data_IF_077553338091
#
_entry.id   IF_077553338091
#
_cell.length_a   1.000
_cell.length_b   1.000
_cell.length_c   1.000
_cell.angle_alpha   90.00
_cell.angle_beta   90.00
_cell.angle_gamma   90.00
#
_symmetry.space_group_name_H-M   'P 1'
#
loop_
_entity.id
_entity.type
_entity.pdbx_description
1 polymer ?
#
# COMPACT_ATOMS: atom_id res chain seq x y z
N UNK A 1 -19.11 81.13 -12.10
CA UNK A 1 -19.47 81.26 -13.41
C UNK A 1 -18.39 79.91 -13.85
N UNK A 2 -19.57 78.91 -13.38
CA UNK A 2 -19.55 77.52 -14.28
C UNK A 2 -18.09 76.73 -14.86
N UNK A 3 -17.50 75.82 -14.41
CA UNK A 3 -18.15 74.61 -14.60
C UNK A 3 -17.17 73.34 -14.50
N UNK A 4 -17.53 71.89 -14.18
CA UNK A 4 -17.71 70.72 -14.17
C UNK A 4 -15.71 70.36 -14.67
N UNK A 5 -14.58 70.13 -13.82
CA UNK A 5 -15.36 68.66 -13.43
C UNK A 5 -14.24 67.63 -13.87
N UNK A 6 -13.41 66.92 -12.89
CA UNK A 6 -12.76 65.46 -13.47
C UNK A 6 -12.58 64.87 -11.61
N UNK A 7 -13.27 63.53 -11.73
CA UNK A 7 -13.22 63.01 -10.63
C UNK A 7 -11.89 61.88 -11.55
N UNK A 8 -10.84 61.71 -10.60
CA UNK A 8 -9.78 60.78 -10.82
C UNK A 8 -9.69 59.54 -9.91
N UNK A 9 -10.62 58.24 -10.68
CA UNK A 9 -10.43 57.15 -10.29
C UNK A 9 -8.94 56.51 -10.77
N UNK A 10 -8.22 56.58 -9.99
CA UNK A 10 -7.25 55.77 -10.08
C UNK A 10 -7.84 53.91 -9.41
N UNK A 11 -8.03 53.22 -10.79
CA UNK A 11 -8.10 52.09 -10.83
C UNK A 11 -6.94 51.13 -10.14
N UNK A 12 -7.03 50.41 -8.96
CA UNK A 12 -5.77 49.66 -8.69
C UNK A 12 -6.20 48.44 -9.09
N UNK A 13 -5.05 48.62 -10.33
CA UNK A 13 -4.77 47.70 -11.09
C UNK A 13 -4.02 46.14 -9.83
N UNK A 14 -5.00 45.27 -9.53
CA UNK A 14 -4.44 44.30 -8.96
C UNK A 14 -3.48 43.37 -10.04
N UNK A 15 -2.85 43.22 -10.40
CA UNK A 15 -1.66 42.56 -10.94
C UNK A 15 -1.79 41.20 -10.19
N UNK A 16 -2.84 39.99 -10.11
CA UNK A 16 -2.44 38.59 -9.83
C UNK A 16 -1.43 38.29 -11.08
N UNK A 17 0.10 38.53 -10.57
CA UNK A 17 1.12 37.76 -10.86
C UNK A 17 0.41 36.11 -10.67
N UNK A 18 0.14 35.82 -11.46
CA UNK A 18 0.63 33.92 -11.69
C UNK A 18 1.43 33.98 -11.94
N UNK A 19 2.78 33.57 -10.61
CA UNK A 19 3.56 33.21 -10.41
C UNK A 19 4.12 31.85 -10.72
N UNK A 20 4.77 31.87 -12.31
CA UNK A 20 5.18 30.72 -12.72
C UNK A 20 6.41 29.93 -11.62
N UNK A 21 5.83 28.99 -11.29
CA UNK A 21 7.07 28.08 -10.88
C UNK A 21 8.31 28.30 -11.62
N UNK A 22 9.30 28.31 -10.39
CA UNK A 22 10.55 27.67 -11.25
C UNK A 22 10.78 26.30 -11.45
N UNK A 23 11.09 26.24 -12.39
CA UNK A 23 11.79 24.59 -12.68
C UNK A 23 12.93 24.19 -11.37
N UNK A 24 12.75 23.27 -11.01
CA UNK A 24 13.97 22.54 -10.12
C UNK A 24 15.31 22.14 -11.05
N UNK A 25 16.28 21.76 -10.70
CA UNK A 25 17.05 21.03 -11.06
C UNK A 25 16.73 20.06 -12.10
N UNK A 26 15.80 19.45 -11.63
CA UNK A 26 15.00 18.53 -12.93
C UNK A 26 13.94 18.42 -13.57
N UNK A 27 13.93 20.17 -13.51
CA UNK A 27 13.19 20.16 -15.10
C UNK A 27 11.45 20.72 -14.30
N UNK A 28 10.70 20.12 -13.51
CA UNK A 28 9.97 19.91 -12.98
C UNK A 28 8.78 21.39 -12.19
N UNK A 29 7.88 21.85 -13.01
CA UNK A 29 7.69 22.68 -12.25
C UNK A 29 6.73 22.65 -11.37
N UNK A 30 7.03 23.19 -9.94
CA UNK A 30 6.78 23.18 -9.07
C UNK A 30 4.82 23.68 -9.01
N UNK A 31 3.67 22.75 -9.21
CA UNK A 31 2.92 23.33 -9.00
C UNK A 31 1.96 22.63 -7.75
N UNK A 32 0.53 23.23 -7.55
CA UNK A 32 -0.04 22.33 -6.65
C UNK A 32 -0.58 21.30 -6.99
N UNK A 33 -0.57 20.73 -8.41
CA UNK A 33 -0.65 19.59 -9.21
C UNK A 33 0.05 18.95 -8.75
N UNK A 34 1.30 19.35 -9.01
CA UNK A 34 2.64 18.42 -9.31
C UNK A 34 2.81 18.14 -7.67
N UNK A 35 3.25 19.02 -7.50
CA UNK A 35 4.16 18.97 -5.73
C UNK A 35 2.78 19.33 -4.78
N UNK A 36 1.95 18.63 -4.86
CA UNK A 36 0.40 18.65 -3.92
C UNK A 36 0.86 18.66 -2.24
N UNK A 37 0.67 19.28 -1.37
CA UNK A 37 0.45 19.29 0.33
C UNK A 37 0.17 18.15 0.59
N UNK A 38 1.06 17.27 1.11
CA UNK A 38 0.67 15.63 1.93
C UNK A 38 0.67 15.76 3.27
N UNK A 39 0.08 15.34 3.86
CA UNK A 39 -0.01 14.41 5.16
C UNK A 39 1.19 13.34 4.82
N UNK A 40 3.00 13.03 5.88
CA UNK A 40 2.98 11.99 5.95
C UNK A 40 2.81 11.03 7.28
N UNK A 41 2.35 9.55 7.10
CA UNK A 41 2.51 9.10 8.34
C UNK A 41 3.82 8.70 8.38
N UNK A 42 4.57 8.75 9.41
CA UNK A 42 5.96 7.76 9.86
C UNK A 42 5.68 6.40 10.50
N UNK A 43 6.26 5.47 9.87
CA UNK A 43 5.86 4.29 10.35
C UNK A 43 6.31 4.18 12.22
N UNK A 44 5.06 3.75 12.70
CA UNK A 44 5.67 3.07 14.02
C UNK A 44 5.61 2.10 14.37
N UNK A 45 6.30 1.39 15.45
CA UNK A 45 6.28 0.48 16.28
C UNK A 45 4.84 -0.81 16.15
N UNK A 46 3.84 -0.13 16.05
CA UNK A 46 2.51 -0.76 15.30
C UNK A 46 2.54 -1.22 14.37
N UNK A 47 2.89 -0.42 13.20
CA UNK A 47 2.57 -0.43 11.71
C UNK A 47 3.98 -1.52 11.34
N UNK A 48 5.17 -2.02 12.01
CA UNK A 48 6.54 -2.56 11.77
C UNK A 48 5.41 -3.87 12.94
N UNK A 49 5.02 -4.28 13.67
CA UNK A 49 5.01 -5.34 14.08
C UNK A 49 3.38 -5.61 14.11
N UNK A 50 2.36 -5.29 12.87
CA UNK A 50 1.36 -5.08 12.81
C UNK A 50 1.11 -5.70 10.77
N UNK A 51 2.43 -5.12 10.54
CA UNK A 51 2.47 -5.85 9.03
C UNK A 51 1.56 -6.90 8.52
N UNK A 52 1.88 -7.80 8.85
CA UNK A 52 1.86 -8.85 7.99
C UNK A 52 3.04 -9.34 7.08
N UNK A 53 2.93 -10.37 6.10
CA UNK A 53 3.91 -10.93 4.98
C UNK A 53 3.45 -12.00 4.34
N UNK A 54 3.53 -12.21 3.04
CA UNK A 54 3.64 -13.35 2.15
C UNK A 54 5.02 -14.17 2.01
N UNK A 55 4.56 -15.60 2.37
CA UNK A 55 5.74 -16.48 2.96
C UNK A 55 5.91 -17.13 1.64
N UNK A 56 6.55 -17.68 0.68
CA UNK A 56 6.89 -18.91 0.26
C UNK A 56 6.91 -20.45 0.90
N UNK A 57 7.66 -20.17 1.71
CA UNK A 57 7.32 -21.00 3.34
C UNK A 57 6.37 -21.04 4.15
N UNK A 58 5.81 -22.26 4.24
CA UNK A 58 4.49 -22.53 5.16
C UNK A 58 5.31 -22.40 6.34
N UNK A 59 4.97 -21.41 7.70
CA UNK A 59 5.22 -21.70 8.64
C UNK A 59 4.97 -22.98 9.34
N UNK A 60 5.71 -23.19 10.26
CA UNK A 60 5.08 -24.89 11.20
C UNK A 60 4.59 -23.99 12.15
N UNK A 61 3.46 -25.39 12.25
CA UNK A 61 1.96 -24.81 13.25
C UNK A 61 1.95 -25.79 13.92
N UNK A 62 3.23 -26.21 14.53
CA UNK A 62 3.54 -27.01 15.73
C UNK A 62 3.34 -27.03 17.34
N UNK A 63 3.42 -25.32 16.98
CA UNK A 63 3.54 -24.83 18.63
C UNK A 63 2.37 -23.67 18.34
N UNK A 64 1.14 -23.56 18.90
CA UNK A 64 0.27 -22.73 18.52
C UNK A 64 -0.59 -22.16 19.66
N UNK A 65 -1.62 -21.65 19.82
CA UNK A 65 -2.65 -21.24 21.18
C UNK A 65 -3.40 -21.94 21.05
N UNK A 66 -3.57 -22.56 22.33
CA UNK A 66 -4.52 -23.79 22.52
C UNK A 66 -6.01 -22.98 23.15
N UNK A 67 -5.69 -21.96 23.91
CA UNK A 67 -6.46 -21.21 24.77
C UNK A 67 -6.28 -20.53 25.68
N UNK A 68 -6.87 -19.86 26.71
CA UNK A 68 -6.78 -19.13 27.85
C UNK A 68 -7.16 -19.43 29.28
N UNK A 69 -7.57 -18.82 30.17
CA UNK A 69 -7.96 -19.16 31.81
C UNK A 69 -9.34 -19.23 31.29
N UNK A 70 -10.74 -18.48 30.51
CA UNK A 70 -11.67 -18.89 30.40
C UNK A 70 -11.88 -19.71 29.15
N UNK A 71 -11.16 -20.24 28.81
CA UNK A 71 -11.38 -21.50 27.35
C UNK A 71 -12.13 -22.76 28.41
N UNK A 72 -13.78 -22.95 27.40
CA UNK A 72 -13.71 -22.39 26.02
C UNK A 72 -14.97 -21.43 26.16
N UNK A 73 -15.03 -20.79 26.98
CA UNK A 73 -16.02 -19.91 26.99
C UNK A 73 -15.95 -18.12 26.53
N UNK A 74 -14.03 -18.08 26.00
CA UNK A 74 -13.67 -16.92 25.58
C UNK A 74 -12.72 -17.60 24.98
N UNK A 75 -12.72 -16.89 23.37
CA UNK A 75 -12.03 -17.42 22.31
C UNK A 75 -11.13 -16.22 21.99
N UNK A 76 -11.24 -15.49 22.31
CA UNK A 76 -10.47 -14.00 21.96
C UNK A 76 -9.55 -13.21 22.87
N UNK A 77 -8.19 -13.34 22.94
CA UNK A 77 -6.99 -13.01 23.88
C UNK A 77 -6.81 -11.33 23.32
N UNK A 78 -6.08 -10.52 23.88
CA UNK A 78 -5.63 -9.42 24.53
C UNK A 78 -4.53 -8.85 25.32
N UNK A 79 -4.19 -7.54 24.96
CA UNK A 79 -3.30 -7.01 26.24
C UNK A 79 -3.29 -7.60 27.31
N UNK A 80 -2.60 -7.96 28.21
CA UNK A 80 -2.83 -8.57 29.95
C UNK A 80 -3.07 -10.20 29.70
N UNK A 81 -4.26 -10.59 29.25
CA UNK A 81 -4.59 -11.62 29.07
C UNK A 81 -3.52 -12.90 29.31
N UNK A 82 -4.12 -14.28 29.98
CA UNK A 82 -3.35 -15.14 30.17
C UNK A 82 -3.74 -16.16 28.79
N UNK A 83 -3.05 -16.59 27.93
CA UNK A 83 -2.90 -17.89 27.05
C UNK A 83 -2.43 -19.07 27.17
N UNK A 84 -2.79 -19.97 26.94
CA UNK A 84 -2.18 -21.29 27.18
C UNK A 84 -1.55 -21.09 25.63
N UNK A 85 -0.44 -21.55 25.31
CA UNK A 85 0.60 -22.69 24.22
C UNK A 85 0.60 -23.72 24.25
N UNK A 86 0.34 -24.64 22.95
CA UNK A 86 0.38 -25.96 22.71
C UNK A 86 1.66 -26.28 22.00
N UNK A 87 2.28 -27.20 22.01
CA UNK A 87 3.94 -27.32 21.75
C UNK A 87 4.70 -27.60 22.57
N UNK A 88 5.97 -27.99 22.57
CA UNK A 88 7.50 -27.99 22.78
C UNK A 88 8.80 -26.68 22.56
N UNK A 89 9.62 -27.12 23.55
CA UNK A 89 10.46 -25.87 23.40
C UNK A 89 10.72 -24.45 24.12
N UNK A 90 9.30 -24.48 24.19
CA UNK A 90 9.07 -22.81 25.17
C UNK A 90 10.07 -23.02 26.53
N UNK A 91 10.52 -21.85 26.50
CA UNK A 91 11.11 -21.19 27.33
C UNK A 91 10.92 -20.13 28.04
N UNK A 92 10.89 -20.20 29.64
CA UNK A 92 10.43 -19.37 30.64
C UNK A 92 11.14 -17.58 30.60
N UNK A 93 9.92 -16.73 30.43
CA UNK A 93 10.67 -15.18 29.89
C UNK A 93 10.88 -15.17 28.12
N UNK A 94 10.70 -15.85 27.76
CA UNK A 94 11.12 -15.98 26.47
C UNK A 94 9.54 -15.28 25.05
N UNK A 95 9.83 -14.30 24.33
CA UNK A 95 8.75 -13.80 23.84
C UNK A 95 8.43 -14.43 22.53
N UNK A 96 6.90 -14.51 22.14
CA UNK A 96 7.09 -15.30 20.65
C UNK A 96 6.18 -14.74 20.15
N UNK A 97 6.06 -14.22 18.89
CA UNK A 97 5.15 -13.98 17.93
C UNK A 97 4.17 -15.07 17.69
N UNK A 98 3.00 -14.04 17.60
CA UNK A 98 1.51 -14.94 17.18
C UNK A 98 1.31 -14.57 15.90
N UNK A 99 0.76 -15.38 15.22
CA UNK A 99 0.70 -15.17 13.37
C UNK A 99 -0.53 -16.36 13.34
N UNK A 100 -1.09 -15.57 12.40
CA UNK A 100 -2.20 -16.30 11.74
C UNK A 100 -2.23 -16.63 10.24
N UNK A 101 -2.47 -17.91 10.16
CA UNK A 101 -2.79 -18.13 8.56
C UNK A 101 -3.56 -17.85 7.78
N UNK A 102 -3.58 -16.98 6.81
CA UNK A 102 -4.88 -16.31 6.27
C UNK A 102 -4.97 -16.70 5.10
N UNK A 103 -6.48 -16.42 4.90
CA UNK A 103 -7.27 -16.96 3.96
C UNK A 103 -8.26 -15.44 3.22
N UNK A 104 -8.19 -15.50 2.21
CA UNK A 104 -8.40 -14.40 1.25
C UNK A 104 -10.43 -14.77 1.39
N UNK A 105 -11.02 -13.63 1.63
CA UNK A 105 -12.75 -14.15 2.17
C UNK A 105 -13.24 -13.13 0.72
N UNK A 106 -12.65 -12.83 -0.08
CA UNK A 106 -13.09 -12.30 -1.27
C UNK A 106 -13.17 -12.56 -2.63
N UNK A 107 -14.71 -12.75 -3.30
CA UNK A 107 -15.25 -13.99 -3.73
C UNK A 107 -14.47 -13.60 -5.63
N UNK A 108 -13.99 -11.93 -5.28
CA UNK A 108 -14.13 -11.33 -6.63
C UNK A 108 -11.98 -11.26 -6.35
N UNK A 109 -11.31 -10.97 -7.79
CA UNK A 109 -10.24 -10.65 -7.97
C UNK A 109 -9.99 -9.09 -7.88
N UNK A 110 -9.07 -8.28 -7.51
CA UNK A 110 -9.36 -6.75 -7.74
C UNK A 110 -8.26 -7.01 -8.75
N UNK A 111 -7.18 -7.64 -9.56
CA UNK A 111 -6.98 -7.18 -10.66
C UNK A 111 -7.04 -8.82 -11.69
N UNK A 112 -6.87 -8.77 -12.73
CA UNK A 112 -7.20 -10.21 -13.34
C UNK A 112 -5.74 -11.01 -12.99
N UNK A 113 -5.63 -12.42 -12.44
CA UNK A 113 -5.16 -13.40 -12.25
C UNK A 113 -4.46 -13.50 -10.87
N UNK A 114 -4.82 -12.09 -10.48
CA UNK A 114 -4.23 -12.09 -8.57
C UNK A 114 -4.66 -12.91 -7.50
N UNK A 115 -5.00 -13.96 -7.66
CA UNK A 115 -5.34 -15.32 -6.89
C UNK A 115 -4.02 -16.39 -7.36
N UNK A 116 -3.94 -16.43 -8.57
CA UNK A 116 -2.82 -16.79 -8.99
C UNK A 116 -1.04 -16.62 -8.50
N UNK A 117 -1.17 -15.01 -8.54
CA UNK A 117 0.32 -14.34 -8.45
C UNK A 117 0.45 -14.47 -6.68
N UNK A 118 -0.51 -14.00 -5.83
CA UNK A 118 -0.30 -14.40 -4.72
C UNK A 118 0.11 -15.78 -4.52
N UNK A 119 -0.69 -17.29 -4.73
CA UNK A 119 -0.91 -18.25 -4.96
C UNK A 119 0.79 -18.85 -5.59
N UNK A 120 1.70 -18.08 -6.41
CA UNK A 120 3.10 -18.37 -6.77
C UNK A 120 3.74 -17.79 -5.59
N UNK A 121 3.65 -16.97 -4.95
CA UNK A 121 4.47 -16.28 -4.20
C UNK A 121 4.28 -16.82 -2.47
N UNK A 122 3.06 -17.35 -2.29
CA UNK A 122 3.19 -18.44 -1.31
C UNK A 122 1.92 -17.80 -0.25
N UNK A 123 1.76 -17.84 1.11
CA UNK A 123 0.82 -17.81 2.02
C UNK A 123 1.05 -16.81 2.48
N UNK A 124 0.13 -15.39 2.81
CA UNK A 124 -0.36 -14.66 3.70
C UNK A 124 -0.26 -14.90 4.99
N UNK A 125 0.10 -14.65 5.57
CA UNK A 125 0.17 -14.07 7.34
C UNK A 125 -0.12 -13.23 7.87
N UNK A 126 -0.87 -12.95 9.17
CA UNK A 126 -0.83 -11.92 9.95
C UNK A 126 -0.17 -12.08 11.09
N UNK A 127 0.36 -10.82 11.78
CA UNK A 127 1.15 -10.95 12.58
C UNK A 127 -0.25 -10.35 13.78
N UNK A 128 -0.47 -11.21 14.89
CA UNK A 128 -1.42 -10.85 15.59
C UNK A 128 -1.15 -9.87 16.84
N UNK A 129 0.23 -10.48 17.41
CA UNK A 129 0.50 -9.93 18.34
C UNK A 129 1.69 -10.68 19.18
N UNK A 130 2.21 -10.42 20.46
CA UNK A 130 3.46 -10.81 20.97
C UNK A 130 2.59 -11.30 22.17
N UNK A 131 3.45 -12.27 22.84
CA UNK A 131 3.48 -13.08 24.46
C UNK A 131 4.79 -13.38 24.59
N UNK A 132 4.26 -13.64 25.96
CA UNK A 132 5.58 -13.86 27.11
C UNK A 132 5.73 -14.67 28.05
N UNK A 133 5.95 -15.77 27.87
CA UNK A 133 6.21 -17.18 28.44
C UNK A 133 6.48 -17.10 29.77
N UNK A 134 5.13 -17.38 30.72
CA UNK A 134 5.33 -16.92 32.09
C UNK A 134 5.81 -18.49 32.96
N UNK A 135 5.40 -19.73 32.41
CA UNK A 135 5.25 -20.32 32.85
C UNK A 135 5.37 -21.95 31.99
N UNK A 136 6.32 -23.23 31.74
CA UNK A 136 6.54 -24.05 31.27
C UNK A 136 6.00 -25.59 31.54
N UNK A 137 5.29 -26.35 30.67
CA UNK A 137 5.05 -27.42 31.21
C UNK A 137 5.68 -28.59 29.80
N UNK A 138 5.90 -29.59 30.09
CA UNK A 138 6.01 -30.90 29.13
C UNK A 138 5.79 -30.24 27.71
N UNK A 139 4.36 -29.84 27.20
CA UNK A 139 3.85 -29.73 26.22
C UNK A 139 2.65 -28.99 25.72
N UNK A 140 3.26 -28.05 26.68
CA UNK A 140 2.45 -26.13 26.94
C UNK A 140 2.76 -25.23 27.36
N UNK A 141 2.57 -23.80 27.41
CA UNK A 141 3.32 -23.14 27.98
C UNK A 141 1.96 -22.11 28.33
N UNK A 142 2.27 -21.73 29.75
CA UNK A 142 1.37 -20.26 29.91
C UNK A 142 2.29 -19.05 29.95
N UNK A 143 1.56 -18.26 29.23
CA UNK A 143 2.22 -16.95 28.65
C UNK A 143 1.40 -15.51 28.51
N UNK A 144 1.79 -14.61 28.82
CA UNK A 144 0.97 -13.32 28.90
C UNK A 144 0.74 -12.44 27.79
N UNK A 145 -0.44 -12.34 27.20
CA UNK A 145 -0.07 -10.99 26.13
C UNK A 145 0.29 -9.46 26.50
N UNK A 146 1.52 -9.48 25.98
CA UNK A 146 2.23 -8.24 26.18
C UNK A 146 1.93 -7.36 24.73
N UNK A 147 1.17 -7.70 23.71
CA UNK A 147 0.65 -6.62 22.75
C UNK A 147 -0.07 -7.67 21.46
N UNK A 148 -0.82 -7.08 21.52
CA UNK A 148 -2.03 -7.35 20.46
C UNK A 148 -2.17 -6.14 19.73
N UNK A 149 -2.22 -6.51 18.03
CA UNK A 149 -2.61 -6.01 16.72
C UNK A 149 -3.68 -6.20 16.52
N UNK A 150 -4.35 -7.64 17.23
CA UNK A 150 -5.51 -8.02 16.32
C UNK A 150 -5.91 -9.08 17.71
N UNK A 151 -7.35 -9.30 18.28
CA UNK A 151 -7.30 -10.60 19.19
C UNK A 151 -6.71 -11.98 19.25
N UNK A 152 -6.10 -12.70 19.72
CA UNK A 152 -5.38 -13.88 19.36
C UNK A 152 -6.52 -14.69 19.93
N UNK A 153 -6.47 -16.13 18.88
CA UNK A 153 -7.26 -16.94 18.76
C UNK A 153 -6.65 -18.31 19.11
N UNK A 154 -7.83 -19.33 19.38
CA UNK A 154 -6.89 -20.88 19.58
C UNK A 154 -6.40 -21.31 17.88
N UNK A 155 -5.65 -21.74 17.61
CA UNK A 155 -5.19 -22.15 16.68
C UNK A 155 -4.40 -21.05 15.53
N UNK A 156 -3.83 -19.83 16.27
CA UNK A 156 -2.99 -19.40 15.84
C UNK A 156 -1.67 -19.69 16.37
N UNK A 157 -0.64 -19.47 15.23
CA UNK A 157 0.79 -20.19 15.21
C UNK A 157 1.81 -19.43 16.51
N UNK A 158 2.73 -20.28 17.10
CA UNK A 158 3.35 -19.23 17.85
C UNK A 158 4.55 -19.58 17.31
N UNK A 159 5.45 -18.52 16.76
CA UNK A 159 7.06 -18.56 16.69
C UNK A 159 7.80 -17.55 17.50
N UNK A 160 9.24 -17.65 17.88
CA UNK A 160 10.45 -17.04 18.38
C UNK A 160 9.88 -15.85 18.09
N UNK A 161 9.89 -15.11 18.94
CA UNK A 161 9.99 -13.32 18.42
C UNK A 161 11.32 -13.23 18.03
N UNK A 162 11.20 -12.38 16.76
CA UNK A 162 12.26 -11.38 16.34
C UNK A 162 12.36 -10.22 16.61
N UNK A 163 13.12 -9.29 17.02
CA UNK A 163 13.02 -7.47 16.98
C UNK A 163 13.23 -7.41 15.65
N UNK A 164 12.36 -5.97 15.28
CA UNK A 164 12.06 -5.58 13.82
C UNK A 164 13.17 -4.10 14.23
N UNK A 165 13.83 -4.05 13.33
CA UNK A 165 15.18 -2.58 12.84
C UNK A 165 13.81 -1.50 12.90
N UNK A 166 14.23 -0.82 13.61
CA UNK A 166 13.35 0.97 13.32
C UNK A 166 13.53 1.23 11.98
N UNK A 167 12.16 1.96 11.35
CA UNK A 167 12.87 2.41 9.70
C UNK A 167 13.00 3.92 10.58
N UNK A 168 14.28 4.38 9.72
CA UNK A 168 14.09 5.88 9.52
C UNK A 168 13.48 6.42 8.26
N UNK A 169 12.61 7.32 9.03
CA UNK A 169 11.98 7.71 7.94
C UNK A 169 12.57 9.21 7.65
N UNK A 170 11.88 8.99 6.59
CA UNK A 170 12.37 10.54 5.49
C UNK A 170 10.92 11.31 4.83
N UNK A 171 10.87 12.49 5.00
CA UNK A 171 9.68 13.18 4.94
C UNK A 171 10.03 13.53 3.21
N UNK A 172 8.89 12.98 1.96
CA UNK A 172 8.91 13.22 0.93
C UNK A 172 9.12 14.65 0.74
N UNK A 173 10.94 15.26 0.38
CA UNK A 173 10.57 16.45 0.03
C UNK A 173 10.36 16.47 -1.41
N UNK A 174 9.94 16.24 -2.29
CA UNK A 174 9.29 16.55 -3.41
C UNK A 174 8.71 15.08 -4.33
N UNK A 175 8.02 14.74 -4.49
CA UNK A 175 6.72 14.31 -5.13
C UNK A 175 6.01 14.50 -6.55
N UNK A 176 7.16 13.93 -7.47
CA UNK A 176 6.40 14.51 -8.89
C UNK A 176 4.85 13.51 -9.32
N UNK A 177 4.02 13.58 -9.46
CA UNK A 177 3.06 13.07 -9.83
C UNK A 177 3.12 12.58 -11.42
N UNK A 178 3.75 13.15 -12.04
CA UNK A 178 4.25 13.13 -13.23
C UNK A 178 5.13 12.42 -14.16
N UNK A 179 5.90 11.79 -12.79
CA UNK A 179 7.46 11.70 -13.12
C UNK A 179 7.58 10.65 -13.72
N UNK A 180 8.42 10.30 -15.11
CA UNK A 180 8.47 8.97 -15.90
C UNK A 180 9.22 8.16 -15.14
N UNK A 181 9.07 6.58 -16.20
CA UNK A 181 9.58 6.22 -15.30
C UNK A 181 11.01 6.05 -15.24
N UNK A 182 11.51 5.92 -14.31
CA UNK A 182 13.46 6.05 -13.97
C UNK A 182 14.02 4.45 -14.37
N UNK A 183 13.43 3.43 -14.78
CA UNK A 183 13.78 2.15 -15.10
C UNK A 183 14.53 1.58 -14.41
N UNK A 184 14.41 1.68 -12.86
CA UNK A 184 14.42 1.03 -11.87
C UNK A 184 13.90 -0.36 -11.75
N UNK A 185 13.79 -0.71 -10.31
CA UNK A 185 13.44 -1.75 -10.14
C UNK A 185 11.35 -1.73 -10.05
N UNK A 186 10.81 -2.48 -10.83
CA UNK A 186 9.67 -2.05 -11.13
C UNK A 186 8.45 -3.59 -9.92
N UNK A 187 7.84 -3.64 -10.11
CA UNK A 187 6.56 -5.02 -9.16
C UNK A 187 5.39 -4.04 -9.31
N UNK A 188 4.21 -4.91 -8.75
CA UNK A 188 2.95 -4.52 -8.46
C UNK A 188 2.40 -5.15 -6.93
N UNK A 189 1.15 -4.50 -6.48
CA UNK A 189 1.22 -4.41 -5.29
C UNK A 189 0.02 -5.76 -5.66
N UNK A 190 -0.15 -6.65 -4.66
CA UNK A 190 -0.57 -8.21 -4.72
C UNK A 190 -1.99 -8.06 -3.87
N UNK A 191 -1.67 -7.54 -2.27
CA UNK A 191 -2.68 -7.23 -2.22
C UNK A 191 -2.64 -6.53 -0.90
N UNK A 192 -3.56 -6.05 -0.03
CA UNK A 192 -3.87 -5.15 0.70
C UNK A 192 -3.78 -5.79 2.21
N UNK A 193 -3.40 -4.92 3.08
CA UNK A 193 -3.88 -6.09 4.49
C UNK A 193 -4.84 -6.05 4.59
N UNK A 194 -5.62 -7.15 5.32
CA UNK A 194 -7.35 -7.32 5.77
C UNK A 194 -7.69 -7.74 4.16
N UNK A 195 -6.89 -7.83 3.30
CA UNK A 195 -7.88 -7.73 1.74
C UNK A 195 -8.50 -6.62 1.78
N UNK A 196 -8.19 -5.52 1.70
CA UNK A 196 -8.94 -4.46 1.43
C UNK A 196 -8.62 -3.80 -0.20
N UNK A 197 -9.24 -3.53 -0.81
CA UNK A 197 -8.94 -3.27 -2.23
C UNK A 197 -8.77 -1.70 -2.11
N UNK A 198 -8.95 -0.50 -1.38
CA UNK A 198 -8.70 0.82 -1.51
C UNK A 198 -8.38 1.10 -0.27
N UNK A 199 -6.84 1.87 -0.73
CA UNK A 199 -5.92 1.65 0.36
C UNK A 199 -5.46 3.11 0.43
N UNK A 200 -5.67 4.07 1.26
CA UNK A 200 -5.07 4.93 1.74
C UNK A 200 -3.74 5.12 2.46
N UNK A 201 -3.43 6.31 3.08
CA UNK A 201 -1.88 6.89 3.73
C UNK A 201 -1.88 5.98 5.25
N UNK A 202 -1.19 5.21 5.26
CA UNK A 202 -0.92 4.26 6.52
C UNK A 202 -1.65 3.34 6.28
N UNK A 203 -1.66 2.57 4.97
CA UNK A 203 -2.47 1.12 5.12
C UNK A 203 -1.11 0.13 4.58
N UNK A 204 -1.64 -0.78 4.68
CA UNK A 204 -0.14 -1.81 4.18
C UNK A 204 -0.38 -2.31 3.08
N UNK A 205 0.66 -3.08 2.46
CA UNK A 205 0.49 -3.58 1.28
C UNK A 205 1.66 -4.47 0.58
N UNK A 206 1.61 -5.66 0.45
CA UNK A 206 2.18 -6.66 0.06
C UNK A 206 2.52 -6.81 -1.65
N UNK A 207 3.67 -6.75 -1.64
CA UNK A 207 4.25 -6.53 -3.43
C UNK A 207 4.83 -7.80 -3.92
N UNK A 208 5.04 -8.20 -5.08
CA UNK A 208 5.39 -9.23 -5.57
C UNK A 208 7.23 -9.17 -6.14
N UNK A 209 8.23 -8.76 -4.97
CA UNK A 209 9.47 -8.32 -4.75
C UNK A 209 9.72 -8.55 -3.89
N UNK A 210 10.89 -8.97 -3.60
CA UNK A 210 11.98 -9.22 -1.93
C UNK A 210 13.11 -9.22 -1.75
N UNK A 211 14.08 -9.47 -1.12
CA UNK A 211 15.27 -9.58 -0.95
C UNK A 211 16.01 -10.21 -2.14
N UNK A 212 15.44 -11.11 -2.90
CA UNK A 212 16.41 -11.58 -4.39
C UNK A 212 16.26 -10.63 -5.27
N UNK A 213 15.58 -9.64 -5.06
CA UNK A 213 15.70 -8.84 -6.08
C UNK A 213 16.42 -7.46 -5.55
N UNK A 214 17.17 -7.70 -4.32
CA UNK A 214 17.76 -6.65 -3.60
C UNK A 214 17.09 -5.40 -3.23
N UNK A 215 15.58 -5.90 -2.59
CA UNK A 215 15.09 -5.19 -2.17
C UNK A 215 15.23 -4.98 -0.54
N UNK A 216 15.27 -3.94 0.26
CA UNK A 216 15.45 -3.61 1.57
C UNK A 216 14.75 -3.03 2.79
N UNK A 217 14.62 -3.26 3.64
CA UNK A 217 13.81 -2.61 5.09
C UNK A 217 14.45 -1.07 4.84
N UNK A 218 13.15 -0.42 4.32
CA UNK A 218 13.71 1.40 4.55
C UNK A 218 13.70 1.62 3.19
N UNK A 219 14.14 0.87 2.14
CA UNK A 219 13.59 1.58 0.60
C UNK A 219 12.09 2.06 0.41
N UNK A 220 12.33 2.90 -0.58
CA UNK A 220 10.99 3.76 -0.57
C UNK A 220 10.25 3.33 -2.21
N UNK A 221 9.46 3.45 -2.59
CA UNK A 221 8.58 3.12 -4.24
C UNK A 221 7.36 3.61 -4.01
N UNK A 222 7.31 4.34 -5.01
CA UNK A 222 6.51 5.15 -5.82
C UNK A 222 5.28 4.28 -5.94
N UNK A 223 4.07 4.03 -5.65
CA UNK A 223 2.78 3.50 -6.36
C UNK A 223 2.29 4.25 -7.75
N UNK A 224 2.12 3.75 -8.28
CA UNK A 224 1.81 4.18 -9.88
C UNK A 224 0.82 3.72 -10.27
N UNK A 225 -0.06 4.35 -11.18
CA UNK A 225 -0.81 3.58 -12.22
C UNK A 225 -1.30 4.18 -13.34
N UNK A 226 -0.37 3.43 -14.67
CA UNK A 226 -0.75 4.19 -15.87
C UNK A 226 -2.23 3.70 -16.50
N UNK A 227 -2.58 4.15 -17.44
CA UNK A 227 -4.12 4.10 -17.81
C UNK A 227 -4.03 2.68 -18.21
N UNK A 228 -2.96 2.11 -19.10
CA UNK A 228 -3.16 0.36 -19.12
C UNK A 228 -3.21 -0.26 -18.37
N UNK A 229 -3.27 -0.06 -17.15
CA UNK A 229 -3.66 -0.86 -16.22
C UNK A 229 -5.17 -0.29 -15.97
N UNK A 230 -5.99 0.63 -16.53
CA UNK A 230 -7.49 0.22 -15.77
C UNK A 230 -8.23 0.27 -17.45
N UNK A 231 -7.43 -0.03 -18.08
CA UNK A 231 -7.68 -0.63 -19.59
C UNK A 231 -7.89 -2.08 -19.21
N UNK A 232 -7.56 -2.89 -18.29
CA UNK A 232 -7.36 -4.37 -17.92
C UNK A 232 -8.28 -4.38 -17.08
N UNK A 233 -8.54 -3.30 -15.89
CA UNK A 233 -9.32 -3.28 -14.98
C UNK A 233 -10.91 -3.80 -15.24
N UNK A 234 -11.11 -4.78 -14.41
CA UNK A 234 -12.83 -5.60 -14.76
C UNK A 234 -13.82 -4.28 -14.60
N UNK A 235 -13.79 -2.96 -13.99
CA UNK A 235 -15.00 -2.05 -13.84
C UNK A 235 -14.35 -1.12 -14.28
N UNK A 236 -13.21 -0.36 -14.05
CA UNK A 236 -12.63 0.88 -14.81
C UNK A 236 -12.60 0.98 -16.71
N UNK A 237 -12.28 -0.43 -17.07
CA UNK A 237 -12.68 -0.59 -18.50
C UNK A 237 -13.40 -0.25 -19.41
N UNK A 238 -14.94 0.03 -18.38
CA UNK A 238 -15.83 0.12 -18.87
C UNK A 238 -16.00 1.86 -19.50
N UNK A 239 -15.31 2.16 -18.49
CA UNK A 239 -14.92 4.02 -19.11
C UNK A 239 -14.68 4.39 -19.99
N UNK A 240 -13.42 3.95 -20.50
CA UNK A 240 -12.99 3.45 -22.36
C UNK A 240 -14.17 3.22 -23.32
N UNK A 241 -15.05 2.74 -22.70
CA UNK A 241 -15.80 2.20 -23.75
C UNK A 241 -17.78 2.93 -23.59
N UNK A 242 -17.53 4.25 -22.48
CA UNK A 242 -17.91 5.03 -22.87
C UNK A 242 -18.29 6.08 -23.75
N UNK A 243 -19.27 6.85 -24.28
CA UNK A 243 -19.62 8.01 -25.11
C UNK A 243 -18.69 9.06 -24.32
N UNK A 244 -17.53 9.54 -24.38
CA UNK A 244 -17.04 10.64 -23.74
C UNK A 244 -17.38 12.03 -25.15
N UNK A 245 -18.34 11.69 -26.14
CA UNK A 245 -18.12 12.90 -27.21
C UNK A 245 -19.53 13.69 -26.76
N UNK A 246 -19.06 14.71 -27.30
CA UNK A 246 -20.53 15.78 -26.86
C UNK A 246 -21.33 16.01 -28.46
N UNK A 247 -22.58 15.85 -28.06
CA UNK A 247 -22.99 15.54 -29.49
C UNK A 247 -23.10 16.61 -30.44
N UNK A 248 -22.41 17.71 -30.58
CA UNK A 248 -21.72 18.54 -31.34
C UNK A 248 -20.72 18.54 -31.88
N UNK A 249 -20.07 17.08 -31.71
CA UNK A 249 -18.68 17.44 -31.72
C UNK A 249 -18.68 16.44 -33.25
N UNK A 250 -17.69 16.72 -34.34
CA UNK A 250 -18.24 16.29 -35.73
C UNK A 250 -17.40 14.96 -36.07
N UNK A 251 -16.49 14.71 -35.04
CA UNK A 251 -15.88 13.98 -35.20
C UNK A 251 -15.23 13.62 -34.04
N UNK A 252 -15.71 11.87 -33.72
CA UNK A 252 -15.41 11.49 -32.36
C UNK A 252 -14.17 10.75 -31.90
N UNK A 253 -13.60 11.20 -30.70
CA UNK A 253 -12.33 10.02 -30.37
C UNK A 253 -12.79 8.95 -30.62
N UNK A 254 -11.82 7.81 -30.55
CA UNK A 254 -11.73 6.50 -29.54
C UNK A 254 -10.96 6.31 -29.33
N UNK A 255 -10.72 5.32 -28.02
CA UNK A 255 -10.07 4.75 -27.36
C UNK A 255 -9.20 3.27 -27.86
N UNK A 256 -8.05 3.24 -28.41
CA UNK A 256 -7.68 2.06 -28.57
C UNK A 256 -8.06 1.16 -30.23
N UNK A 257 -8.31 2.30 -30.70
CA UNK A 257 -8.94 1.45 -32.34
C UNK A 257 -8.45 0.03 -32.48
N UNK A 258 -9.11 -0.61 -32.89
CA UNK A 258 -9.33 -2.30 -33.42
C UNK A 258 -8.90 -1.95 -35.13
N UNK A 259 -8.67 -3.08 -35.84
CA UNK A 259 -8.77 -3.27 -37.05
C UNK A 259 -9.94 -2.91 -37.39
N UNK A 260 -11.36 -2.95 -36.88
CA UNK A 260 -12.76 -2.36 -37.44
C UNK A 260 -13.28 -2.26 -36.87
N UNK A 261 -12.67 -1.20 -36.35
CA UNK A 261 -13.31 0.22 -34.90
C UNK A 261 -13.28 1.32 -36.33
N UNK A 262 -14.84 1.49 -36.39
CA UNK A 262 -14.91 2.68 -37.66
C UNK A 262 -15.13 4.22 -36.64
N UNK A 263 -13.81 4.64 -37.01
CA UNK A 263 -14.02 5.93 -36.68
C UNK A 263 -13.23 7.27 -37.60
N UNK A 264 -13.66 8.26 -37.69
CA UNK A 264 -13.33 9.68 -38.29
C UNK A 264 -12.42 10.63 -37.38
N UNK A 265 -12.57 10.34 -35.91
CA UNK A 265 -11.86 11.12 -35.24
C UNK A 265 -10.51 10.54 -35.20
N UNK A 266 -9.54 11.55 -33.59
CA UNK A 266 -8.55 10.83 -33.09
C UNK A 266 -8.50 9.43 -32.63
N UNK A 267 -7.64 8.41 -32.83
CA UNK A 267 -7.25 7.62 -32.21
C UNK A 267 -6.37 7.63 -31.31
N UNK A 268 -6.92 7.61 -29.53
CA UNK A 268 -6.36 7.83 -28.32
C UNK A 268 -5.34 6.67 -27.76
N UNK A 269 -4.30 6.29 -28.04
CA UNK A 269 -3.36 5.53 -27.75
C UNK A 269 -3.49 5.54 -25.35
N UNK A 270 -4.24 5.18 -24.83
CA UNK A 270 -3.89 5.23 -23.81
C UNK A 270 -2.34 4.53 -23.13
N UNK A 271 -1.07 4.34 -24.03
CA UNK A 271 0.03 4.09 -23.32
C UNK A 271 0.70 5.33 -23.72
N UNK A 272 0.05 6.31 -24.46
CA UNK A 272 0.75 7.50 -24.85
C UNK A 272 0.27 8.90 -23.74
N UNK A 273 -0.71 8.41 -23.00
CA UNK A 273 -0.96 9.06 -21.67
C UNK A 273 -0.25 9.24 -20.50
N UNK A 274 -0.03 10.49 -19.80
CA UNK A 274 0.99 10.33 -18.77
C UNK A 274 0.55 9.45 -17.40
N UNK A 275 1.84 8.86 -17.19
CA UNK A 275 1.26 7.43 -15.52
C UNK A 275 1.41 8.58 -14.45
N UNK A 276 0.79 8.06 -13.55
CA UNK A 276 0.60 8.78 -12.56
C UNK A 276 1.03 8.52 -11.55
N UNK A 277 1.65 8.60 -10.84
CA UNK A 277 2.38 8.45 -9.13
C UNK A 277 1.06 9.24 -8.17
N UNK A 278 0.47 7.90 -7.63
CA UNK A 278 -0.52 7.82 -6.32
C UNK A 278 -0.18 7.82 -5.23
N UNK A 279 1.17 7.60 -4.77
CA UNK A 279 1.60 7.93 -3.17
C UNK A 279 3.10 6.98 -3.18
N UNK A 280 3.38 7.36 -2.19
CA UNK A 280 5.03 6.58 -1.85
C UNK A 280 4.76 5.32 -0.55
N UNK A 281 5.81 4.37 -0.89
CA UNK A 281 5.11 3.08 0.07
C UNK A 281 7.07 3.41 0.54
N UNK A 282 7.01 3.16 2.01
CA UNK A 282 8.02 2.81 2.37
C UNK A 282 8.57 1.28 2.90
N UNK A 283 9.14 0.14 2.79
CA UNK A 283 9.35 -1.17 2.85
C UNK A 283 9.79 -1.53 4.26
N UNK A 284 8.61 -2.48 5.47
CA UNK A 284 8.49 -2.30 6.82
C UNK A 284 8.98 -3.46 6.82
N UNK A 285 9.25 -4.95 5.57
CA UNK A 285 9.34 -6.07 6.21
C UNK A 285 9.79 -7.08 4.40
N UNK A 286 10.76 -7.84 4.14
CA UNK A 286 11.07 -8.36 3.13
C UNK A 286 11.12 -9.92 3.39
N UNK A 287 10.71 -10.79 2.52
CA UNK A 287 10.76 -12.18 2.63
C UNK A 287 11.57 -12.28 1.16
N UNK A 288 12.26 -13.46 0.59
CA UNK A 288 12.99 -13.51 -0.82
C UNK A 288 12.34 -13.22 -1.82
N UNK A 289 10.83 -13.52 -2.08
CA UNK A 289 10.05 -13.44 -2.80
C UNK A 289 9.09 -12.09 -3.14
N UNK A 290 8.61 -11.66 -1.78
CA UNK A 290 7.92 -10.53 -1.36
C UNK A 290 7.83 -9.47 -0.44
N UNK A 291 7.66 -8.36 -0.58
CA UNK A 291 8.09 -7.44 0.69
C UNK A 291 6.49 -6.59 1.10
N UNK A 292 6.87 -6.20 2.63
CA UNK A 292 5.69 -5.50 3.12
C UNK A 292 5.89 -4.06 3.15
N UNK A 293 5.20 -3.41 2.76
CA UNK A 293 5.32 -1.98 2.72
C UNK A 293 3.92 -1.23 3.29
N UNK A 294 4.37 -0.02 3.81
CA UNK A 294 3.46 1.06 4.31
C UNK A 294 3.26 2.09 3.76
N UNK A 295 1.83 2.22 2.93
CA UNK A 295 1.37 3.86 2.15
C UNK A 295 2.15 4.75 3.24
N UNK A 296 3.08 5.71 3.28
CA UNK A 296 3.59 6.77 3.54
C UNK A 296 2.71 7.94 3.88
N UNK A 297 2.27 8.04 2.27
CA UNK A 297 1.60 9.05 2.17
C UNK A 297 0.82 8.70 0.80
N UNK A 298 -0.52 9.66 0.52
CA UNK A 298 -1.14 9.11 -0.89
C UNK A 298 -1.63 10.26 -1.74
N UNK A 299 -1.88 10.76 -2.53
CA UNK A 299 -2.81 11.32 -2.87
C UNK A 299 -3.90 11.13 -3.55
N UNK A 300 -3.76 9.91 -4.00
CA UNK A 300 -5.26 8.84 -4.81
C UNK A 300 -4.90 7.82 -3.45
N UNK A 301 -6.39 6.84 -4.03
CA UNK A 301 -6.57 5.90 -3.58
C UNK A 301 -5.75 4.52 -4.09
N UNK A 302 -4.44 3.86 -3.57
CA UNK A 302 -3.72 2.99 -4.00
C UNK A 302 -4.97 1.32 -4.45
N UNK A 303 -4.45 0.58 -5.20
CA UNK A 303 -5.31 -0.35 -5.28
C UNK A 303 -3.98 -2.02 -5.29
N UNK A 304 -5.06 -2.92 -4.85
CA UNK A 304 -4.14 -3.91 -5.39
C UNK A 304 -4.56 -4.22 -6.99
N UNK A 305 -2.82 -4.69 -7.89
CA UNK A 305 -2.91 -4.77 -9.45
C UNK A 305 -2.04 -2.92 -10.10
N UNK A 306 -2.24 -1.91 -8.85
CA UNK A 306 -0.99 -0.73 -9.19
C UNK A 306 0.50 -1.21 -9.26
N UNK A 307 1.14 -1.04 -10.23
CA UNK A 307 2.79 -0.77 -10.17
C UNK A 307 3.11 0.12 -8.75
N UNK A 308 4.35 -0.67 -8.70
CA UNK A 308 5.55 0.00 -7.94
C UNK A 308 6.93 0.36 -8.55
N UNK A 309 7.43 1.13 -8.03
CA UNK A 309 8.71 1.55 -8.95
C UNK A 309 9.40 2.30 -7.83
N UNK A 310 10.75 1.24 -7.72
CA UNK A 310 11.66 2.06 -6.49
C UNK A 310 12.09 3.69 -6.64
N UNK A 311 11.82 4.16 -5.58
CA UNK A 311 12.43 6.12 -5.42
C UNK A 311 13.94 5.89 -4.53
N UNK A 312 14.90 5.99 -5.50
CA UNK A 312 15.96 6.49 -4.54
C UNK A 312 16.00 8.17 -4.18
N UNK A 313 15.17 8.05 -3.17
CA UNK A 313 15.08 9.19 -2.31
C UNK A 313 16.88 10.13 -2.60
N UNK A 314 16.64 10.96 -2.57
CA UNK A 314 18.14 11.58 -2.43
C UNK A 314 18.23 11.74 -0.99
#
# INVERSE_FOLDING_TARGET
>A
MKKTGLLLLLLATAAVAQQAGSADASGIVATTSNLPMARFQTPTAADIYCAGFISPQRVPNVNYVDGGLQTPNTTKFTNGEIVYLAGSGYQQGQEYTILRELRDVNEYEFFAGQRRMIASKGQPYAEVGRVKVLDTRSRSAVAEVQFSCDPINPGDIAIPFVEKPPIAFHAPIHFDRFAPSNGKLMGRILLGKDFDGTLGTSAKVYMNFGSNQGVKIGDYFKAVRPYTLDLKDPVDSHSFKASTSEDTQRNLPTFEAKLFTRTKGPNIHVADLPRRALGEVVILSVTPTTSTGMIVFALEDVHPGDAVELDEQQ
#
